data_IF_225908334292
#
_entry.id   IF_225908334292
#
_cell.length_a   1.000
_cell.length_b   1.000
_cell.length_c   1.000
_cell.angle_alpha   90.00
_cell.angle_beta   90.00
_cell.angle_gamma   90.00
#
_symmetry.space_group_name_H-M   'P 1'
#
loop_
_entity.id
_entity.type
_entity.pdbx_description
1 polymer ?
#
# COMPACT_ATOMS: atom_id res chain seq x y z
N UNK A 1 -13.98 18.31 16.41
CA UNK A 1 -13.43 16.90 16.13
C UNK A 1 -13.43 16.18 17.07
N UNK A 2 -13.14 16.46 18.69
CA UNK A 2 -13.22 15.56 19.24
C UNK A 2 -14.93 14.78 19.92
N UNK A 3 -15.79 15.59 19.69
CA UNK A 3 -17.50 14.70 19.80
C UNK A 3 -17.83 13.60 18.74
N UNK A 4 -16.90 13.95 17.51
CA UNK A 4 -17.29 12.87 16.37
C UNK A 4 -16.68 11.45 16.80
N UNK A 5 -15.38 11.52 17.37
CA UNK A 5 -14.20 10.34 17.74
C UNK A 5 -15.44 9.81 18.78
N UNK A 6 -16.17 10.24 19.73
CA UNK A 6 -16.73 9.61 21.23
C UNK A 6 -18.12 8.81 20.45
N UNK A 7 -18.71 9.90 19.33
CA UNK A 7 -20.40 9.10 18.91
C UNK A 7 -19.98 7.48 17.94
N UNK A 8 -18.49 7.76 17.27
CA UNK A 8 -18.49 6.90 16.14
C UNK A 8 -17.53 5.29 17.11
N UNK A 9 -17.04 5.52 18.29
CA UNK A 9 -16.68 4.59 19.38
C UNK A 9 -17.59 4.12 19.97
N UNK A 10 -18.32 4.60 20.22
CA UNK A 10 -19.75 4.26 20.91
C UNK A 10 -20.57 3.27 20.26
N UNK A 11 -20.92 3.81 18.90
CA UNK A 11 -21.68 3.08 18.04
C UNK A 11 -21.08 1.70 17.55
N UNK A 12 -19.73 1.50 16.99
CA UNK A 12 -19.42 0.72 16.78
C UNK A 12 -19.20 -0.61 17.41
N UNK A 13 -18.72 -0.07 19.44
CA UNK A 13 -18.74 -1.08 20.59
C UNK A 13 -20.29 -1.98 20.60
N UNK A 14 -21.27 -1.10 20.40
CA UNK A 14 -22.81 -1.73 20.51
C UNK A 14 -23.30 -2.57 19.61
N UNK A 15 -22.71 -2.19 18.44
CA UNK A 15 -23.25 -3.34 17.11
C UNK A 15 -22.35 -4.84 17.37
N UNK A 16 -21.01 -4.56 17.88
CA UNK A 16 -20.39 -5.83 17.86
C UNK A 16 -20.82 -6.57 19.27
N UNK A 17 -21.41 -6.27 19.97
CA UNK A 17 -21.74 -6.76 21.52
C UNK A 17 -22.69 -7.14 22.34
N UNK A 18 -23.54 -7.08 20.92
CA UNK A 18 -25.12 -7.80 20.67
C UNK A 18 -25.34 -9.37 21.16
N UNK A 19 -25.33 -10.56 21.53
CA UNK A 19 -25.03 -11.70 22.01
C UNK A 19 -26.58 -12.19 20.78
N UNK A 20 -26.97 -12.99 20.31
CA UNK A 20 -27.30 -13.33 19.13
C UNK A 20 -28.00 -14.70 19.98
N UNK A 21 -29.19 -14.30 20.96
CA UNK A 21 -29.71 -15.32 21.67
C UNK A 21 -31.13 -16.00 20.40
N UNK A 22 -30.24 -16.99 20.14
CA UNK A 22 -32.02 -17.69 19.23
C UNK A 22 -32.44 -18.58 20.19
N UNK A 23 -33.64 -17.96 20.84
CA UNK A 23 -34.54 -18.66 21.43
C UNK A 23 -35.13 -19.76 20.63
N UNK A 24 -35.14 -20.55 21.69
CA UNK A 24 -35.49 -21.91 21.75
C UNK A 24 -37.38 -22.14 22.03
N UNK A 25 -38.04 -21.45 21.17
CA UNK A 25 -39.67 -21.68 22.28
C UNK A 25 -40.48 -22.19 20.58
N UNK A 26 -41.88 -23.21 20.86
CA UNK A 26 -42.63 -23.94 19.93
C UNK A 26 -43.23 -22.45 19.48
N UNK A 27 -43.54 -22.33 18.34
CA UNK A 27 -45.25 -21.91 18.07
C UNK A 27 -45.92 -22.81 16.59
N UNK A 28 -46.03 -23.30 16.56
CA UNK A 28 -47.27 -23.95 16.01
C UNK A 28 -48.31 -23.44 15.87
N UNK A 29 -48.70 -23.47 14.63
CA UNK A 29 -50.28 -23.70 13.56
C UNK A 29 -50.06 -21.68 12.86
N UNK A 30 -50.92 -21.83 11.65
CA UNK A 30 -51.77 -21.39 10.79
C UNK A 30 -50.41 -20.83 9.51
N UNK A 31 -50.46 -21.13 8.48
CA UNK A 31 -51.25 -19.79 7.57
C UNK A 31 -51.14 -21.45 6.80
N UNK A 32 -52.69 -20.94 5.53
CA UNK A 32 -52.98 -22.04 4.78
C UNK A 32 -52.78 -22.39 3.81
N UNK A 33 -52.71 -23.37 3.00
CA UNK A 33 -53.04 -23.95 1.53
C UNK A 33 -53.94 -23.59 0.37
N UNK A 34 -53.22 -22.64 -0.12
CA UNK A 34 -54.11 -21.97 -1.57
C UNK A 34 -53.38 -22.46 -3.10
N UNK A 35 -53.79 -23.60 -3.42
CA UNK A 35 -53.52 -24.45 -4.91
C UNK A 35 -53.24 -23.66 -5.64
N UNK A 36 -51.94 -23.95 -6.81
CA UNK A 36 -51.37 -23.47 -8.01
C UNK A 36 -50.33 -24.81 -8.43
N UNK A 37 -50.64 -25.35 -9.53
CA UNK A 37 -49.77 -26.44 -9.25
C UNK A 37 -48.16 -26.06 -10.66
N UNK A 38 -47.18 -27.12 -10.13
CA UNK A 38 -46.13 -27.00 -10.83
C UNK A 38 -45.00 -26.64 -10.34
N UNK A 39 -44.26 -27.42 -9.63
CA UNK A 39 -42.80 -27.74 -9.12
C UNK A 39 -42.62 -28.86 -8.40
N UNK A 40 -41.67 -29.39 -9.75
CA UNK A 40 -41.20 -30.90 -8.94
C UNK A 40 -40.64 -31.03 -7.71
N UNK A 41 -40.75 -32.31 -7.25
CA UNK A 41 -40.59 -32.67 -5.82
C UNK A 41 -38.77 -32.47 -5.83
N UNK A 42 -38.89 -31.79 -4.82
CA UNK A 42 -37.34 -31.61 -3.79
C UNK A 42 -37.47 -33.03 -3.12
N UNK A 43 -36.25 -33.83 -3.53
CA UNK A 43 -35.68 -35.09 -3.05
C UNK A 43 -34.91 -34.32 -1.24
N UNK A 44 -36.02 -34.78 -0.50
CA UNK A 44 -35.44 -34.49 0.74
C UNK A 44 -34.24 -35.70 1.94
N UNK A 45 -33.80 -35.79 0.72
CA UNK A 45 -32.49 -37.04 0.87
C UNK A 45 -31.66 -36.61 1.36
N UNK A 46 -31.21 -34.98 0.23
CA UNK A 46 -29.82 -34.35 0.37
C UNK A 46 -29.46 -33.68 1.55
N UNK A 47 -30.38 -33.07 2.16
CA UNK A 47 -30.06 -32.15 3.27
C UNK A 47 -29.29 -33.13 5.01
N UNK A 48 -29.68 -34.40 4.93
CA UNK A 48 -29.57 -34.91 6.07
C UNK A 48 -27.82 -35.66 5.48
N UNK A 49 -27.12 -35.62 4.48
CA UNK A 49 -26.10 -35.84 4.15
C UNK A 49 -24.78 -34.72 4.36
N UNK A 50 -25.45 -33.18 4.37
CA UNK A 50 -24.82 -32.44 4.32
C UNK A 50 -24.47 -32.06 6.25
N UNK A 51 -25.21 -32.56 7.09
CA UNK A 51 -25.49 -32.59 8.27
C UNK A 51 -23.62 -33.70 8.86
N UNK A 52 -23.55 -34.35 8.16
CA UNK A 52 -22.87 -35.62 8.42
C UNK A 52 -21.11 -35.48 8.56
N UNK A 53 -20.89 -34.36 7.48
CA UNK A 53 -19.68 -33.85 7.33
C UNK A 53 -19.44 -32.78 8.26
N UNK A 54 -19.72 -32.42 8.90
CA UNK A 54 -19.35 -31.10 9.93
C UNK A 54 -18.18 -31.88 10.73
N UNK A 55 -18.04 -32.83 10.44
CA UNK A 55 -17.13 -33.42 11.86
C UNK A 55 -15.33 -33.72 11.49
N UNK A 56 -14.99 -33.16 10.33
CA UNK A 56 -13.81 -33.27 9.68
C UNK A 56 -13.20 -31.57 9.74
N UNK A 57 -12.35 -31.75 10.20
CA UNK A 57 -11.36 -30.58 10.39
C UNK A 57 -10.82 -30.02 9.37
N UNK A 58 -11.26 -29.30 8.83
CA UNK A 58 -10.45 -28.00 7.79
C UNK A 58 -8.92 -27.91 8.09
N UNK A 59 -8.07 -28.56 7.90
CA UNK A 59 -6.63 -27.99 7.72
C UNK A 59 -6.12 -26.80 6.38
N UNK A 60 -5.46 -26.12 6.75
CA UNK A 60 -4.96 -25.24 6.06
C UNK A 60 -3.97 -25.76 4.97
N UNK A 61 -3.71 -27.51 5.36
CA UNK A 61 -3.04 -28.06 4.40
C UNK A 61 -3.80 -28.54 3.43
N UNK A 62 -5.03 -28.94 3.40
CA UNK A 62 -6.07 -28.80 2.23
C UNK A 62 -6.13 -28.11 1.35
N UNK A 63 -5.94 -26.97 1.52
CA UNK A 63 -6.12 -25.40 0.94
C UNK A 63 -5.05 -25.78 -0.11
N UNK A 64 -3.91 -25.71 0.41
CA UNK A 64 -2.74 -25.10 -0.25
C UNK A 64 -2.35 -26.65 -1.16
N UNK A 65 -2.42 -27.55 -1.08
CA UNK A 65 -2.46 -29.23 -1.80
C UNK A 65 -3.47 -29.11 -3.09
N UNK A 66 -4.39 -28.40 -2.86
CA UNK A 66 -5.66 -27.53 -3.89
C UNK A 66 -4.72 -27.02 -4.33
N UNK A 67 -4.80 -25.62 -4.56
CA UNK A 67 -3.85 -24.42 -4.89
C UNK A 67 -2.36 -24.91 -5.78
N UNK A 68 -1.82 -26.42 -5.19
CA UNK A 68 -0.99 -26.68 -6.04
C UNK A 68 -1.19 -28.03 -7.14
N UNK A 69 -2.42 -28.59 -6.87
CA UNK A 69 -2.50 -29.31 -7.75
C UNK A 69 -3.06 -28.79 -9.06
N UNK A 70 -3.61 -27.67 -8.94
CA UNK A 70 -4.21 -26.61 -10.17
C UNK A 70 -3.16 -26.06 -10.71
N UNK A 71 -2.08 -25.78 -9.92
CA UNK A 71 -1.10 -25.28 -11.17
C UNK A 71 0.01 -26.04 -12.14
N UNK A 72 -0.69 -27.45 -11.71
CA UNK A 72 -0.01 -28.77 -13.03
C UNK A 72 -0.69 -29.12 -14.41
N UNK A 73 -2.11 -28.34 -14.50
CA UNK A 73 -2.79 -28.66 -15.77
C UNK A 73 -2.84 -27.47 -16.74
N UNK A 74 -2.23 -27.33 -18.14
CA UNK A 74 -1.87 -25.81 -18.35
C UNK A 74 -3.01 -26.26 -19.87
N UNK A 75 -4.24 -26.45 -19.28
CA UNK A 75 -5.30 -26.03 -20.85
C UNK A 75 -6.53 -26.21 -20.16
N UNK A 76 -6.72 -25.76 -18.82
CA UNK A 76 -8.46 -25.40 -19.19
C UNK A 76 -8.86 -23.90 -18.54
N UNK A 77 -9.62 -23.41 -19.15
CA UNK A 77 -10.15 -21.93 -19.23
C UNK A 77 -10.44 -21.27 -17.62
N UNK A 78 -9.43 -20.43 -16.91
CA UNK A 78 -9.86 -20.54 -15.82
C UNK A 78 -10.77 -18.92 -15.66
N UNK A 79 -11.79 -19.04 -16.04
CA UNK A 79 -12.74 -18.20 -16.01
C UNK A 79 -13.96 -18.51 -14.63
N UNK A 80 -13.53 -19.41 -14.10
CA UNK A 80 -14.52 -19.87 -12.70
C UNK A 80 -13.17 -19.80 -11.38
N UNK A 81 -12.13 -19.26 -11.44
CA UNK A 81 -11.53 -18.96 -10.02
C UNK A 81 -11.40 -17.46 -9.77
N UNK A 82 -11.49 -16.71 -10.37
CA UNK A 82 -12.00 -15.28 -10.07
C UNK A 82 -12.96 -15.00 -9.06
N UNK A 83 -13.90 -15.93 -9.57
CA UNK A 83 -15.12 -15.97 -8.56
C UNK A 83 -15.10 -16.65 -7.58
N UNK A 84 -14.38 -17.68 -7.11
CA UNK A 84 -14.11 -18.40 -6.12
C UNK A 84 -13.11 -17.30 -4.99
N UNK A 85 -12.53 -16.34 -6.03
CA UNK A 85 -11.40 -15.54 -5.28
C UNK A 85 -11.67 -13.76 -4.94
N UNK A 86 -12.68 -13.66 -5.46
CA UNK A 86 -13.36 -12.44 -4.88
C UNK A 86 -13.61 -12.32 -3.51
N UNK A 87 -14.70 -13.08 -2.92
CA UNK A 87 -15.03 -13.14 -0.85
C UNK A 87 -13.77 -13.25 -0.41
N UNK A 88 -12.52 -14.07 -0.68
CA UNK A 88 -11.22 -13.83 -0.56
C UNK A 88 -10.24 -12.75 -0.02
N UNK A 89 -10.82 -12.32 -1.51
CA UNK A 89 -9.44 -11.21 -1.58
C UNK A 89 -10.85 -9.59 -0.56
N UNK A 90 -11.74 -9.61 -0.98
CA UNK A 90 -12.78 -8.79 0.11
C UNK A 90 -12.33 -9.14 1.66
N UNK A 91 -12.33 -10.31 1.78
CA UNK A 91 -11.76 -10.64 2.99
C UNK A 91 -10.29 -10.58 4.23
N UNK A 92 -9.45 -10.07 3.06
CA UNK A 92 -7.98 -10.12 3.21
C UNK A 92 -8.18 -8.69 3.50
N UNK A 93 -8.60 -7.73 2.80
CA UNK A 93 -8.66 -6.21 2.52
C UNK A 93 -9.38 -6.14 3.80
N UNK A 94 -10.84 -6.50 4.03
CA UNK A 94 -11.44 -5.91 5.80
C UNK A 94 -10.69 -6.52 7.00
N UNK A 95 -9.96 -7.33 6.88
CA UNK A 95 -8.95 -8.32 7.96
C UNK A 95 -7.76 -6.99 8.11
N UNK A 96 -7.23 -6.73 6.63
CA UNK A 96 -6.50 -5.57 6.81
C UNK A 96 -6.32 -4.41 7.78
N UNK A 97 -7.79 -4.34 8.11
CA UNK A 97 -7.82 -3.19 9.03
C UNK A 97 -7.71 -3.24 10.30
N UNK A 98 -8.22 -4.26 10.82
CA UNK A 98 -7.78 -4.83 12.21
C UNK A 98 -5.96 -4.41 12.69
N UNK A 99 -4.80 -5.12 11.90
CA UNK A 99 -3.73 -4.63 12.01
C UNK A 99 -3.29 -3.40 11.79
N UNK A 100 -3.98 -2.87 11.53
CA UNK A 100 -3.55 -1.05 10.78
C UNK A 100 -4.22 -0.27 11.80
N UNK A 101 -5.78 -0.57 12.61
CA UNK A 101 -5.62 0.24 13.50
C UNK A 101 -4.98 -0.38 14.49
N UNK A 102 -4.71 -0.94 15.05
CA UNK A 102 -3.35 -1.07 16.16
C UNK A 102 -2.17 -0.82 15.95
N UNK A 103 -1.62 -0.77 14.77
CA UNK A 103 -0.45 -0.08 14.20
C UNK A 103 -0.83 1.45 14.58
N UNK A 104 -1.96 2.20 13.94
CA UNK A 104 -2.26 3.76 14.71
C UNK A 104 -2.22 4.04 16.38
N UNK A 105 -3.09 3.19 16.43
CA UNK A 105 -2.87 3.05 18.42
C UNK A 105 -1.76 3.52 19.00
N UNK A 106 -0.93 1.91 18.55
CA UNK A 106 0.19 2.69 19.07
C UNK A 106 1.45 3.48 18.44
N UNK A 107 1.53 3.98 17.61
CA UNK A 107 2.26 5.13 16.81
C UNK A 107 1.45 5.98 17.79
N UNK A 108 0.28 6.21 17.92
CA UNK A 108 -0.27 7.42 18.96
C UNK A 108 -0.45 7.37 20.20
N UNK A 109 0.86 6.36 21.20
CA UNK A 109 1.48 6.20 22.22
C UNK A 109 2.31 7.77 22.65
N UNK A 110 2.13 8.26 23.37
CA UNK A 110 2.77 9.19 24.24
C UNK A 110 4.84 8.95 23.90
N UNK A 111 4.91 8.21 24.66
CA UNK A 111 6.17 7.29 24.58
C UNK A 111 6.55 7.30 23.41
N UNK A 112 5.90 7.07 22.11
CA UNK A 112 6.45 7.17 20.82
C UNK A 112 7.02 8.60 20.34
N UNK A 113 6.90 9.46 20.83
CA UNK A 113 7.03 10.22 20.19
C UNK A 113 7.04 10.52 18.94
N UNK A 114 5.90 10.04 18.00
CA UNK A 114 5.94 10.01 16.92
C UNK A 114 5.71 11.63 16.12
N UNK A 115 6.38 11.98 15.53
CA UNK A 115 5.66 13.45 14.67
C UNK A 115 4.38 13.35 14.15
N UNK A 116 4.21 14.66 14.61
CA UNK A 116 2.81 14.76 14.00
C UNK A 116 1.94 14.73 12.78
N UNK A 117 2.85 15.07 11.80
CA UNK A 117 2.90 15.13 10.07
C UNK A 117 3.15 13.44 9.57
N UNK A 118 3.64 12.91 10.97
CA UNK A 118 3.78 11.48 10.47
C UNK A 118 2.47 10.84 10.92
N UNK A 119 2.06 10.67 12.05
CA UNK A 119 0.68 10.28 12.42
C UNK A 119 0.13 10.29 11.58
N UNK A 120 -0.40 12.45 11.18
CA UNK A 120 -1.38 12.70 10.69
C UNK A 120 -1.47 11.92 8.77
N UNK A 121 -0.19 11.67 8.22
CA UNK A 121 -0.58 10.93 7.35
C UNK A 121 -0.62 9.62 7.22
N UNK A 122 -0.40 8.76 7.87
CA UNK A 122 -0.74 7.60 8.81
C UNK A 122 -2.23 7.60 8.40
N UNK A 123 -2.73 8.50 9.78
CA UNK A 123 -4.09 8.38 10.10
C UNK A 123 -4.82 8.89 8.47
N UNK A 124 -4.71 9.53 7.73
CA UNK A 124 -5.62 9.96 6.85
C UNK A 124 -5.41 9.02 5.46
N UNK A 125 -4.97 7.91 6.19
CA UNK A 125 -4.99 6.93 5.13
C UNK A 125 -6.67 6.27 5.03
N UNK A 126 -7.00 6.40 6.81
CA UNK A 126 -8.51 5.97 6.51
C UNK A 126 -9.76 6.50 5.71
N UNK A 127 -9.24 8.05 5.05
CA UNK A 127 -10.16 8.42 4.44
C UNK A 127 -10.37 8.11 3.43
N UNK A 128 -9.19 7.28 2.75
CA UNK A 128 -9.06 6.59 1.53
C UNK A 128 -9.94 5.36 1.98
N UNK A 129 -9.90 4.55 2.88
CA UNK A 129 -10.76 3.41 2.93
C UNK A 129 -12.09 3.39 3.20
N UNK A 130 -12.21 4.89 3.79
CA UNK A 130 -13.66 4.84 4.22
C UNK A 130 -14.13 5.26 2.84
N UNK A 131 -13.89 6.71 1.82
CA UNK A 131 -14.07 6.79 0.70
C UNK A 131 -14.16 5.83 -0.35
N UNK A 132 -13.56 4.99 -0.56
CA UNK A 132 -13.40 3.83 -1.62
C UNK A 132 -14.90 2.57 -1.27
N UNK A 133 -15.17 2.25 -0.36
CA UNK A 133 -16.14 1.34 0.21
C UNK A 133 -17.55 2.20 -0.59
N UNK A 134 -18.14 3.23 -0.27
CA UNK A 134 -19.19 3.77 -0.93
C UNK A 134 -19.03 3.88 -2.31
N UNK A 135 -17.84 4.52 -3.20
CA UNK A 135 -17.45 4.32 -4.05
C UNK A 135 -17.72 3.32 -5.23
N UNK A 136 -16.80 1.76 -4.81
CA UNK A 136 -16.95 0.63 -5.06
C UNK A 136 -18.47 -0.38 -4.37
N UNK A 137 -19.17 0.51 -3.82
CA UNK A 137 -21.13 0.23 -3.72
C UNK A 137 -21.54 0.75 -5.16
N UNK A 138 -21.09 2.22 -5.39
CA UNK A 138 -21.72 2.93 -5.70
C UNK A 138 -21.39 2.57 -7.80
N UNK A 139 -20.26 1.64 -7.81
CA UNK A 139 -19.91 1.52 -9.01
C UNK A 139 -20.82 0.23 -9.81
N UNK A 140 -20.60 -0.23 -8.29
CA UNK A 140 -21.56 -2.08 -8.58
C UNK A 140 -22.75 -2.08 -8.84
N UNK A 141 -23.83 -0.96 -7.85
CA UNK A 141 -24.83 -0.58 -8.18
C UNK A 141 -25.66 0.00 -9.38
N UNK A 142 -24.72 0.72 -10.12
CA UNK A 142 -25.25 2.18 -10.88
C UNK A 142 -24.41 1.39 -12.04
N UNK A 143 -23.29 0.80 -12.27
CA UNK A 143 -22.90 0.48 -13.71
C UNK A 143 -22.64 -0.73 -14.32
N UNK A 144 -22.87 -1.49 -12.72
CA UNK A 144 -22.76 -3.22 -12.85
C UNK A 144 -21.03 -3.25 -13.27
N UNK A 145 -19.78 -2.48 -13.28
CA UNK A 145 -19.07 -3.01 -13.17
C UNK A 145 -18.03 -2.86 -11.89
N UNK A 146 -16.82 -3.25 -11.31
CA UNK A 146 -15.78 -3.24 -10.66
C UNK A 146 -15.64 -1.57 -10.88
N UNK A 147 -15.30 -0.82 -9.44
CA UNK A 147 -14.93 0.45 -8.86
C UNK A 147 -13.20 0.49 -10.04
N UNK A 148 -12.62 -0.67 -10.01
CA UNK A 148 -11.22 -0.07 -10.87
C UNK A 148 -11.61 0.16 -12.52
N UNK A 149 -12.65 -0.51 -12.88
CA UNK A 149 -12.98 -0.03 -14.00
C UNK A 149 -13.93 1.43 -14.56
N UNK A 150 -13.56 2.21 -13.47
CA UNK A 150 -14.55 3.37 -13.71
C UNK A 150 -13.37 4.43 -13.41
N UNK A 151 -12.47 4.81 -14.17
CA UNK A 151 -11.39 5.61 -14.26
C UNK A 151 -11.45 7.18 -13.47
N UNK A 152 -12.89 7.98 -13.53
CA UNK A 152 -12.91 8.68 -13.01
C UNK A 152 -13.19 8.91 -11.43
N UNK A 153 -14.10 7.59 -10.87
CA UNK A 153 -14.19 7.26 -9.56
C UNK A 153 -13.34 6.61 -9.53
N UNK A 154 -12.75 5.64 -10.07
CA UNK A 154 -11.18 5.29 -9.54
C UNK A 154 -10.29 6.16 -9.18
N UNK A 155 -9.86 7.01 -9.85
CA UNK A 155 -8.77 8.06 -9.83
C UNK A 155 -9.08 8.87 -8.74
N UNK A 156 -10.52 9.61 -8.72
CA UNK A 156 -10.61 10.43 -7.41
C UNK A 156 -10.36 9.64 -5.96
N UNK A 157 -10.96 8.78 -5.95
CA UNK A 157 -10.57 7.99 -4.67
C UNK A 157 -8.87 7.42 -4.60
N UNK A 158 -8.29 7.22 -5.35
CA UNK A 158 -6.45 6.91 -5.62
C UNK A 158 -5.83 7.83 -5.20
N UNK A 159 -6.60 9.31 -5.48
CA UNK A 159 -5.70 10.49 -5.44
C UNK A 159 -5.46 10.74 -3.66
N UNK A 160 -6.50 9.99 -3.14
CA UNK A 160 -6.71 10.47 -1.63
C UNK A 160 -5.31 9.47 -1.07
N UNK A 161 -5.01 8.35 -1.72
CA UNK A 161 -3.42 8.24 -1.07
C UNK A 161 -2.29 9.15 -1.75
N UNK A 162 -2.48 9.29 -2.80
CA UNK A 162 -1.73 10.62 -3.32
C UNK A 162 -1.07 11.51 -1.95
N UNK A 163 -2.51 12.27 -1.83
CA UNK A 163 -2.45 13.14 -0.54
C UNK A 163 -1.98 12.64 1.02
N UNK A 164 -2.14 11.07 1.41
CA UNK A 164 -1.39 10.23 2.18
C UNK A 164 -0.72 10.47 2.28
N UNK A 165 0.40 9.78 1.11
CA UNK A 165 1.45 10.08 0.90
C UNK A 165 2.42 11.33 1.07
N UNK A 166 1.94 12.09 0.57
CA UNK A 166 2.28 13.59 0.35
C UNK A 166 2.60 14.40 1.83
N UNK A 167 0.87 14.26 2.52
CA UNK A 167 1.02 14.32 4.45
C UNK A 167 2.52 13.49 4.94
N UNK A 168 2.62 12.69 4.40
CA UNK A 168 3.10 11.48 5.29
C UNK A 168 4.96 12.16 5.31
N UNK A 169 5.34 12.20 3.73
CA UNK A 169 6.71 12.90 3.59
C UNK A 169 6.91 13.82 4.06
N UNK A 170 6.18 14.97 3.77
CA UNK A 170 6.44 16.59 4.00
C UNK A 170 6.47 16.18 5.50
N UNK A 171 5.33 15.52 6.83
CA UNK A 171 5.29 15.17 7.62
C UNK A 171 6.79 14.66 8.34
N UNK A 172 7.40 13.48 7.47
CA UNK A 172 9.11 13.02 7.90
C UNK A 172 10.20 14.50 7.69
N UNK A 173 10.31 15.21 6.45
CA UNK A 173 10.52 15.96 6.10
C UNK A 173 10.74 17.21 7.00
N UNK A 174 9.73 17.32 7.36
CA UNK A 174 9.95 18.38 8.71
C UNK A 174 10.22 17.65 10.02
N UNK A 175 10.18 16.59 10.44
CA UNK A 175 10.48 15.67 11.35
C UNK A 175 12.31 15.63 11.56
N UNK A 176 12.87 15.36 10.15
CA UNK A 176 14.38 15.90 10.07
C UNK A 176 14.83 16.88 10.34
N UNK A 177 14.09 18.01 10.13
CA UNK A 177 14.51 19.51 10.12
C UNK A 177 14.53 19.70 11.75
N UNK A 178 14.00 18.89 12.53
CA UNK A 178 13.36 19.02 13.82
C UNK A 178 14.33 18.64 14.76
N UNK A 179 15.66 17.74 14.14
CA UNK A 179 15.87 16.69 14.78
C UNK A 179 17.87 17.72 15.35
N UNK A 180 18.04 17.03 16.47
CA UNK A 180 19.57 18.04 16.89
C UNK A 180 20.83 17.96 16.04
N UNK A 181 20.98 19.42 15.28
CA UNK A 181 22.50 19.00 14.25
C UNK A 181 21.78 19.14 12.99
N UNK A 182 20.67 19.30 12.86
CA UNK A 182 20.20 20.09 11.17
C UNK A 182 20.54 20.87 10.90
N UNK A 183 20.80 21.20 10.08
CA UNK A 183 21.41 22.75 9.19
C UNK A 183 20.72 23.30 8.55
N UNK A 184 19.51 22.09 7.97
CA UNK A 184 18.48 22.45 6.92
C UNK A 184 17.82 24.05 7.26
N UNK A 185 17.08 24.51 6.34
CA UNK A 185 16.68 26.25 6.65
C UNK A 185 15.00 25.12 7.19
N UNK A 186 14.14 25.91 8.24
CA UNK A 186 13.46 25.86 8.64
C UNK A 186 12.40 26.62 7.75
N UNK A 187 11.51 25.90 7.01
CA UNK A 187 10.48 26.22 5.42
C UNK A 187 10.40 27.45 6.32
N UNK A 188 10.84 28.62 5.49
CA UNK A 188 9.92 29.73 4.96
C UNK A 188 9.53 28.73 3.60
N UNK A 189 8.33 29.39 3.21
CA UNK A 189 7.30 29.41 2.12
C UNK A 189 8.81 29.64 0.80
N UNK A 190 9.34 29.11 0.12
CA UNK A 190 10.15 29.26 -0.50
C UNK A 190 9.50 30.05 -2.03
N UNK A 191 10.08 30.89 -2.36
CA UNK A 191 10.04 31.80 -3.85
C UNK A 191 9.04 31.29 -4.63
N UNK A 192 8.16 31.84 -4.73
CA UNK A 192 7.38 31.32 -5.93
C UNK A 192 7.91 31.17 -7.38
N UNK A 193 8.85 31.78 -7.72
CA UNK A 193 9.36 31.95 -9.43
C UNK A 193 9.84 30.61 -9.37
N UNK A 194 10.36 29.96 -8.00
CA UNK A 194 10.90 28.60 -8.31
C UNK A 194 10.34 27.41 -8.69
N UNK A 195 9.01 27.47 -7.62
CA UNK A 195 7.76 26.65 -7.90
C UNK A 195 6.83 26.83 -9.46
N UNK A 196 6.64 28.01 -9.99
CA UNK A 196 6.50 28.08 -10.97
C UNK A 196 7.45 27.90 -12.72
N UNK A 197 8.86 27.95 -12.35
CA UNK A 197 9.57 27.94 -13.53
C UNK A 197 9.69 25.86 -13.04
N UNK A 198 9.44 25.42 -12.02
CA UNK A 198 9.54 23.86 -12.07
C UNK A 198 7.94 22.92 -12.30
N UNK A 199 7.17 24.24 -12.32
CA UNK A 199 5.59 24.23 -12.74
C UNK A 199 5.57 24.14 -14.16
N UNK A 200 5.93 25.45 -14.45
CA UNK A 200 6.25 25.39 -16.26
C UNK A 200 6.96 24.30 -16.84
N UNK A 201 7.91 23.91 -16.89
CA UNK A 201 8.99 23.15 -17.14
C UNK A 201 8.06 21.80 -16.77
N UNK A 202 7.32 21.29 -15.96
CA UNK A 202 6.45 20.36 -15.72
C UNK A 202 5.24 20.22 -17.14
N UNK A 203 4.73 21.60 -16.77
CA UNK A 203 3.72 21.76 -17.95
C UNK A 203 3.95 21.44 -19.59
N UNK A 204 5.49 21.93 -20.33
CA UNK A 204 6.16 21.80 -21.01
C UNK A 204 6.05 20.15 -21.69
N UNK A 205 6.90 19.78 -20.45
CA UNK A 205 7.24 18.58 -20.59
C UNK A 205 5.98 17.45 -20.89
N UNK A 206 5.30 17.55 -19.93
CA UNK A 206 3.76 16.94 -20.02
C UNK A 206 2.84 17.37 -21.22
N UNK A 207 3.35 18.61 -22.01
CA UNK A 207 2.77 18.84 -23.38
C UNK A 207 3.56 18.08 -24.38
N UNK A 208 4.73 18.00 -24.27
CA UNK A 208 5.57 17.61 -25.56
C UNK A 208 5.53 16.28 -25.56
N UNK A 209 5.35 15.24 -24.14
CA UNK A 209 4.89 14.32 -23.85
C UNK A 209 3.71 13.41 -24.73
N UNK A 210 2.69 14.15 -24.24
CA UNK A 210 1.42 14.33 -24.45
C UNK A 210 1.32 14.31 -25.93
N UNK A 211 1.84 15.38 -26.86
CA UNK A 211 1.67 14.84 -27.88
C UNK A 211 2.86 13.80 -28.66
N UNK A 212 3.45 13.19 -28.34
CA UNK A 212 4.06 11.96 -28.59
C UNK A 212 3.61 10.88 -29.71
N UNK A 213 2.37 10.55 -29.03
CA UNK A 213 1.40 9.45 -30.06
C UNK A 213 1.14 10.35 -31.23
N UNK A 214 0.64 11.34 -31.24
CA UNK A 214 0.85 12.53 -32.70
C UNK A 214 1.47 12.37 -33.54
N UNK A 215 3.15 12.43 -33.17
CA UNK A 215 4.36 12.18 -33.79
C UNK A 215 4.96 11.25 -34.11
N UNK A 216 4.24 10.31 -33.33
CA UNK A 216 4.87 9.02 -33.65
C UNK A 216 3.72 7.66 -34.13
N UNK A 217 2.82 7.83 -34.17
CA UNK A 217 1.30 6.97 -34.34
C UNK A 217 1.54 5.95 -33.52
N UNK A 218 0.47 5.60 -32.46
CA UNK A 218 0.51 4.09 -31.89
C UNK A 218 0.04 2.78 -32.95
N UNK A 219 0.85 2.11 -32.42
CA UNK A 219 0.87 0.71 -33.24
C UNK A 219 -0.31 -0.10 -32.89
N UNK A 220 -1.23 0.42 -30.97
CA UNK A 220 -2.55 -0.45 -31.27
C UNK A 220 -3.20 0.60 -30.75
N UNK A 221 -4.66 0.31 -30.86
CA UNK A 221 -5.70 1.29 -30.33
C UNK A 221 -5.43 1.06 -28.56
N UNK A 222 -5.94 1.87 -28.15
CA UNK A 222 -5.87 2.21 -26.37
C UNK A 222 -7.46 1.30 -25.95
N UNK A 223 -7.05 -0.11 -24.99
CA UNK A 223 -8.11 -0.87 -24.88
C UNK A 223 -9.24 0.31 -24.03
N UNK A 224 -10.37 -0.21 -23.56
CA UNK A 224 -11.80 0.44 -23.05
C UNK A 224 -11.83 0.67 -21.73
N UNK A 225 -10.73 -0.52 -21.27
CA UNK A 225 -10.92 -0.07 -19.61
C UNK A 225 -9.24 0.44 -19.33
N UNK A 226 -8.69 0.95 -20.32
CA UNK A 226 -7.03 1.61 -20.27
C UNK A 226 -7.85 2.95 -19.30
N UNK A 227 -6.74 3.32 -17.87
CA UNK A 227 -6.78 3.81 -17.48
C UNK A 227 -5.78 5.45 -18.30
N UNK A 228 -7.15 6.42 -17.49
CA UNK A 228 -6.76 7.79 -18.20
C UNK A 228 -5.03 8.37 -17.26
N UNK A 229 -4.48 9.10 -18.25
CA UNK A 229 -3.24 9.80 -17.81
C UNK A 229 -3.51 10.66 -16.02
N UNK A 230 -4.42 11.13 -16.27
CA UNK A 230 -4.52 11.57 -14.48
C UNK A 230 -4.48 10.42 -13.54
N UNK A 231 -5.32 9.21 -14.13
CA UNK A 231 -4.86 8.24 -13.00
C UNK A 231 -4.23 7.54 -13.05
N UNK A 232 -2.96 7.03 -13.62
CA UNK A 232 -1.55 7.17 -14.38
C UNK A 232 -0.56 7.57 -13.30
N UNK A 233 -1.17 8.80 -13.23
CA UNK A 233 0.18 9.92 -12.39
C UNK A 233 -0.28 9.81 -10.66
N UNK A 234 -1.68 9.43 -10.33
CA UNK A 234 -2.23 9.37 -9.35
C UNK A 234 -1.09 7.61 -8.78
N UNK A 235 -1.34 6.60 -9.55
CA UNK A 235 -0.63 5.58 -9.25
C UNK A 235 0.35 5.39 -9.39
N UNK A 236 1.63 6.11 -10.42
CA UNK A 236 2.83 6.26 -10.37
C UNK A 236 3.41 7.14 -9.12
N UNK A 237 3.06 8.02 -8.94
CA UNK A 237 3.11 9.60 -7.81
C UNK A 237 3.03 8.67 -6.52
N UNK A 238 1.40 7.41 -6.34
CA UNK A 238 2.02 7.00 -5.00
C UNK A 238 2.76 5.54 -4.92
N UNK A 239 3.37 5.14 -5.79
CA UNK A 239 4.80 4.01 -5.32
C UNK A 239 5.87 4.98 -5.15
N UNK A 240 6.17 6.02 -5.99
CA UNK A 240 7.50 6.94 -5.67
C UNK A 240 6.98 7.21 -4.10
N UNK A 241 6.26 7.73 -4.00
CA UNK A 241 6.23 8.61 -2.80
C UNK A 241 6.41 7.68 -1.76
N UNK A 242 5.79 6.73 -1.85
CA UNK A 242 5.96 5.57 -0.38
C UNK A 242 6.86 5.19 -0.28
N UNK A 243 8.63 4.77 -1.65
CA UNK A 243 9.75 4.67 -1.46
C UNK A 243 10.10 5.86 -1.19
N UNK A 244 9.78 6.97 -1.25
CA UNK A 244 10.96 8.40 -0.46
C UNK A 244 10.10 8.71 1.00
N UNK A 245 8.79 8.33 1.33
CA UNK A 245 8.69 7.67 2.51
C UNK A 245 9.40 7.09 3.45
N UNK A 246 9.78 5.71 2.87
CA UNK A 246 10.36 4.63 3.78
C UNK A 246 11.90 4.88 3.41
N UNK A 247 12.55 5.45 2.56
CA UNK A 247 13.88 6.12 3.02
C UNK A 247 14.27 7.95 3.92
N UNK A 248 12.96 8.52 3.85
CA UNK A 248 13.21 9.57 5.03
C UNK A 248 12.16 9.03 6.88
N UNK A 249 12.05 7.95 6.28
CA UNK A 249 11.66 7.05 7.63
C UNK A 249 12.66 6.21 8.17
N UNK A 250 14.22 5.52 7.65
CA UNK A 250 14.99 5.57 7.77
C UNK A 250 16.21 6.47 8.13
N UNK A 251 16.28 7.37 7.79
CA UNK A 251 16.69 8.31 8.05
C UNK A 251 16.67 8.98 9.22
N UNK A 252 15.39 9.01 9.54
CA UNK A 252 14.53 9.75 11.13
C UNK A 252 15.32 8.92 11.85
N UNK A 253 14.99 7.70 11.71
CA UNK A 253 15.72 6.21 12.60
C UNK A 253 17.13 6.42 12.89
N UNK A 254 18.01 6.96 11.78
CA UNK A 254 19.15 6.55 11.56
C UNK A 254 19.68 8.10 12.23
N UNK A 255 18.74 9.21 12.45
CA UNK A 255 19.65 10.83 13.61
C UNK A 255 18.74 10.34 14.36
N UNK A 256 17.51 9.92 14.62
CA UNK A 256 16.70 10.38 16.33
C UNK A 256 17.72 8.74 17.05
N UNK A 257 18.40 8.03 16.50
CA UNK A 257 18.99 6.92 17.16
C UNK A 257 17.84 6.26 17.66
N UNK A 258 16.81 5.90 17.44
CA UNK A 258 15.60 5.16 17.15
C UNK A 258 15.41 3.86 16.46
N UNK A 259 16.12 2.51 16.76
CA UNK A 259 15.95 1.60 15.52
C UNK A 259 14.85 1.33 15.26
N UNK A 260 13.78 1.59 16.02
CA UNK A 260 11.88 0.97 15.75
C UNK A 260 11.69 1.85 14.48
N UNK A 261 12.09 2.81 14.12
CA UNK A 261 12.06 3.63 12.84
C UNK A 261 12.14 3.04 11.81
N UNK A 262 13.59 2.56 11.95
CA UNK A 262 14.11 1.57 10.61
C UNK A 262 13.43 0.24 10.39
N UNK A 263 13.01 -0.35 11.36
CA UNK A 263 11.84 -1.66 11.65
C UNK A 263 10.62 -1.03 10.90
N UNK A 264 10.09 0.06 11.07
CA UNK A 264 8.99 0.52 10.06
C UNK A 264 8.91 0.95 8.75
N UNK A 265 10.13 0.98 8.69
CA UNK A 265 10.78 1.23 6.77
C UNK A 265 10.96 -0.07 6.27
N UNK A 266 11.44 -0.88 7.43
CA UNK A 266 11.15 -1.78 6.27
C UNK A 266 9.47 -2.98 6.42
N UNK A 267 8.48 -2.70 7.67
CA UNK A 267 7.73 -3.03 7.34
C UNK A 267 6.52 -2.36 7.12
N UNK A 268 7.04 -1.52 5.55
CA UNK A 268 6.56 -0.76 4.60
C UNK A 268 6.85 -1.37 3.26
N UNK A 269 7.55 -2.24 3.37
CA UNK A 269 8.30 -3.05 1.90
C UNK A 269 6.74 -3.88 1.27
N UNK A 270 6.02 -4.66 2.09
CA UNK A 270 5.14 -5.54 1.45
C UNK A 270 4.05 -4.58 1.06
N UNK A 271 3.89 -3.18 1.40
CA UNK A 271 2.49 -2.56 0.99
C UNK A 271 3.22 -1.91 -0.14
N UNK A 272 4.62 -1.90 -0.13
CA UNK A 272 4.85 -1.27 -1.72
C UNK A 272 4.68 -1.85 -2.54
N UNK A 273 5.09 -3.06 -2.28
CA UNK A 273 4.87 -4.93 -3.22
C UNK A 273 3.26 -4.76 -3.36
N UNK A 274 1.83 -4.76 -2.13
CA UNK A 274 0.72 -4.21 -2.86
C UNK A 274 0.70 -3.85 -3.82
N UNK A 275 1.13 -2.27 -4.00
CA UNK A 275 0.72 -1.41 -4.74
C UNK A 275 1.21 -1.75 -6.15
N UNK A 276 2.06 -2.04 -6.40
CA UNK A 276 2.67 -2.81 -7.36
C UNK A 276 2.09 -3.86 -8.22
N UNK A 277 1.36 -4.68 -7.16
CA UNK A 277 -0.01 -5.48 -7.77
C UNK A 277 -0.83 -5.16 -8.59
N UNK A 278 -1.47 -4.21 -7.88
CA UNK A 278 -2.73 -2.62 -8.59
C UNK A 278 -2.35 -2.50 -9.70
N UNK A 279 -0.96 -1.73 -10.20
CA UNK A 279 -0.75 -0.93 -11.05
C UNK A 279 -0.25 -2.07 -12.22
N UNK A 280 0.06 -3.15 -11.63
CA UNK A 280 0.23 -4.57 -12.91
C UNK A 280 -1.12 -5.15 -13.24
N UNK A 281 -2.11 -5.25 -12.64
CA UNK A 281 -3.32 -5.60 -12.55
C UNK A 281 -4.16 -4.62 -13.72
N UNK A 282 -3.51 -2.89 -13.54
CA UNK A 282 -4.22 -1.94 -14.44
C UNK A 282 -3.58 -1.96 -15.65
N UNK A 283 -2.14 -2.45 -15.67
CA UNK A 283 -1.29 -2.47 -17.07
C UNK A 283 -1.83 -3.59 -17.90
N UNK A 284 -2.57 -4.38 -17.06
CA UNK A 284 -2.97 -5.44 -18.07
C UNK A 284 -4.43 -5.34 -18.31
N UNK A 285 -5.12 -3.39 -17.83
CA UNK A 285 -6.23 -3.40 -18.65
C UNK A 285 -7.48 -4.15 -17.53
N UNK A 286 -7.18 -4.59 -16.28
CA UNK A 286 -8.02 -5.02 -15.69
C UNK A 286 -8.44 -6.84 -15.97
N UNK A 287 -7.92 -7.02 -16.63
CA UNK A 287 -7.92 -8.77 -17.78
C UNK A 287 -8.16 -9.82 -16.62
N UNK A 288 -9.39 -10.46 -16.71
CA UNK A 288 -10.14 -11.42 -15.54
C UNK A 288 -8.87 -12.69 -15.81
N UNK A 289 -7.87 -12.84 -16.54
CA UNK A 289 -7.83 -14.31 -15.91
C UNK A 289 -6.31 -13.67 -15.14
N UNK A 290 -6.10 -12.07 -14.88
CA UNK A 290 -5.07 -12.11 -14.00
C UNK A 290 -5.56 -11.08 -12.57
N UNK A 291 -7.03 -12.04 -12.20
CA UNK A 291 -8.11 -11.53 -11.07
C UNK A 291 -7.21 -11.69 -9.48
N UNK A 292 -6.28 -12.61 -9.60
CA UNK A 292 -5.32 -13.33 -8.96
C UNK A 292 -4.36 -12.40 -7.89
N UNK A 293 -4.20 -11.56 -8.93
CA UNK A 293 -3.29 -10.14 -8.57
C UNK A 293 -4.32 -9.38 -7.59
N UNK A 294 -5.21 -8.99 -7.68
CA UNK A 294 -5.80 -8.46 -6.47
C UNK A 294 -5.77 -9.11 -5.36
N UNK A 295 -5.86 -10.48 -5.25
CA UNK A 295 -5.67 -11.23 -4.09
C UNK A 295 -4.71 -11.05 -3.23
N UNK A 296 -3.21 -11.31 -4.46
CA UNK A 296 -2.42 -11.09 -4.04
C UNK A 296 -1.92 -9.57 -3.47
N UNK A 297 -2.35 -8.45 -4.01
CA UNK A 297 -2.28 -7.07 -3.42
C UNK A 297 -2.92 -7.40 -1.91
N UNK A 298 -4.25 -7.76 -1.96
CA UNK A 298 -5.43 -8.29 -0.59
C UNK A 298 -4.39 -8.51 0.57
N UNK A 299 -3.88 -9.86 0.32
CA UNK A 299 -2.68 -10.27 1.45
C UNK A 299 -1.47 -10.01 1.83
N UNK A 300 -0.93 -8.94 0.51
CA UNK A 300 0.49 -8.09 1.10
C UNK A 300 -0.17 -7.12 1.77
N UNK A 301 -1.28 -6.38 1.47
CA UNK A 301 -2.06 -5.79 2.81
C UNK A 301 -2.21 -5.77 4.16
N UNK A 302 -2.83 -7.17 4.37
CA UNK A 302 -3.01 -7.06 5.49
C UNK A 302 -1.70 -7.82 5.94
N UNK A 303 -0.98 -8.73 5.28
CA UNK A 303 0.97 -8.75 5.63
C UNK A 303 1.61 -7.11 6.09
N UNK A 304 1.29 -6.13 5.28
CA UNK A 304 1.93 -5.15 5.16
C UNK A 304 1.92 -4.49 6.74
N UNK A 305 -0.04 -4.00 7.05
CA UNK A 305 -0.41 -3.58 7.91
C UNK A 305 0.24 -4.37 9.54
N UNK A 306 0.22 -5.67 8.83
CA UNK A 306 0.71 -6.51 10.49
C UNK A 306 2.13 -6.13 10.56
N UNK A 307 2.80 -5.80 9.48
CA UNK A 307 4.27 -5.81 9.96
C UNK A 307 4.36 -4.43 10.03
N UNK A 308 3.70 -3.72 9.63
CA UNK A 308 3.81 -1.86 10.61
C UNK A 308 3.56 -2.05 11.77
N UNK A 309 2.52 -2.73 12.73
CA UNK A 309 2.00 -3.14 13.49
C UNK A 309 3.07 -3.53 14.42
N UNK A 310 3.50 -4.65 14.11
CA UNK A 310 5.03 -4.92 15.26
C UNK A 310 6.24 -4.13 14.87
N UNK A 311 6.01 -3.18 13.96
CA UNK A 311 7.34 -2.45 14.02
C UNK A 311 6.94 -1.42 14.81
N UNK A 312 5.59 -1.04 15.28
CA UNK A 312 4.93 -0.19 15.96
C UNK A 312 5.20 -0.34 17.37
N UNK A 313 5.02 -2.00 17.74
CA UNK A 313 4.92 -2.84 19.18
C UNK A 313 6.75 -2.02 19.58
N UNK A 314 7.51 -2.54 18.71
CA UNK A 314 8.87 -2.13 18.88
C UNK A 314 9.42 -0.84 19.20
N UNK A 315 8.54 0.18 18.67
CA UNK A 315 8.61 1.27 18.88
C UNK A 315 7.76 2.03 20.45
N UNK A 316 6.78 1.29 20.62
CA UNK A 316 6.55 1.60 21.80
C UNK A 316 6.80 0.87 23.20
N UNK A 317 7.65 -0.47 22.99
CA UNK A 317 8.12 -0.74 24.06
C UNK A 317 9.50 -0.37 24.29
N UNK A 318 10.12 -0.20 23.70
CA UNK A 318 11.28 0.63 23.57
C UNK A 318 11.46 1.89 24.14
N UNK A 319 10.50 2.66 24.02
CA UNK A 319 10.19 3.66 24.74
C UNK A 319 9.68 3.56 26.15
N UNK A 320 8.76 2.51 26.16
CA UNK A 320 8.74 2.04 27.94
C UNK A 320 10.01 2.24 28.59
N UNK A 321 11.04 1.21 27.98
CA UNK A 321 12.11 1.12 28.37
C UNK A 321 13.40 2.47 29.05
N UNK A 322 13.22 3.01 28.35
CA UNK A 322 13.60 4.39 28.55
C UNK A 322 13.55 5.50 29.73
N UNK A 323 12.41 5.05 30.35
CA UNK A 323 11.47 6.16 31.45
C UNK A 323 12.07 5.69 32.61
N UNK A 324 13.24 4.40 33.01
CA UNK A 324 13.61 4.18 34.58
C UNK A 324 15.08 4.33 34.57
N UNK A 325 15.35 5.27 35.69
CA UNK A 325 16.14 6.23 36.58
C UNK A 325 17.33 6.98 35.42
N UNK A 326 17.36 8.38 36.34
CA UNK A 326 18.40 8.80 36.15
C UNK A 326 19.75 8.74 36.88
N UNK A 327 20.63 8.06 36.50
CA UNK A 327 22.01 7.56 37.36
C UNK A 327 22.57 8.65 36.85
N UNK A 328 23.35 9.13 37.84
CA UNK A 328 24.54 10.24 37.94
C UNK A 328 25.70 9.04 37.40
N UNK A 329 26.08 9.23 36.11
CA UNK A 329 27.56 8.32 36.36
C UNK A 329 28.50 9.89 35.33
N UNK A 330 29.33 10.05 36.17
CA UNK A 330 30.88 11.18 36.23
C UNK A 330 31.12 10.63 34.79
N UNK A 331 32.01 11.17 33.59
CA UNK A 331 32.18 11.37 32.86
C UNK A 331 33.69 11.45 33.24
N UNK A 332 34.47 10.58 33.00
CA UNK A 332 35.96 10.43 33.27
C UNK A 332 36.56 10.35 31.76
N UNK A 333 37.41 11.63 31.08
CA UNK A 333 38.20 11.49 29.35
C UNK A 333 38.74 10.36 29.27
N UNK A 334 38.54 9.52 28.30
CA UNK A 334 39.89 8.52 27.72
C UNK A 334 40.41 8.73 26.73
N UNK A 335 41.23 9.18 25.87
CA UNK A 335 41.57 9.93 25.07
C UNK A 335 41.69 8.39 24.08
N UNK A 336 41.19 8.08 22.85
CA UNK A 336 40.78 7.52 21.96
C UNK A 336 41.96 7.72 20.71
N UNK A 337 43.31 6.85 20.27
CA UNK A 337 43.88 6.90 19.54
C UNK A 337 43.35 6.95 17.86
N UNK A 338 43.87 7.36 16.75
CA UNK A 338 42.86 7.38 15.85
C UNK A 338 43.73 6.75 14.85
N UNK A 339 43.42 5.55 14.40
CA UNK A 339 43.99 4.58 13.13
C UNK A 339 43.73 4.98 11.86
N UNK A 340 44.50 4.90 11.22
CA UNK A 340 43.90 5.57 9.76
C UNK A 340 43.96 3.58 8.61
N UNK A 341 43.02 3.60 7.94
CA UNK A 341 43.35 2.27 7.09
C UNK A 341 42.62 2.72 5.53
N UNK A 342 43.76 2.30 4.66
CA UNK A 342 43.68 2.13 3.42
C UNK A 342 42.54 2.41 2.49
N UNK A 343 42.54 2.60 1.77
CA UNK A 343 41.21 2.75 0.25
C UNK A 343 41.54 1.69 -0.47
N UNK A 344 40.20 0.72 -0.71
CA UNK A 344 40.30 0.20 -2.08
C UNK A 344 38.73 0.21 -2.69
N UNK A 345 38.91 1.06 -3.90
CA UNK A 345 37.67 1.38 -4.63
C UNK A 345 37.61 0.43 -5.65
N UNK A 346 36.28 -0.23 -5.50
CA UNK A 346 35.61 -1.43 -6.90
C UNK A 346 34.91 -0.62 -7.93
N UNK A 347 35.33 -0.77 -8.77
CA UNK A 347 33.87 0.11 -10.00
C UNK A 347 33.13 -0.40 -10.44
N UNK A 348 31.89 0.75 -9.86
CA UNK A 348 30.54 -0.23 -9.93
C UNK A 348 29.61 0.52 -10.75
N UNK A 349 29.18 -0.28 -11.73
CA UNK A 349 28.55 0.04 -12.76
C UNK A 349 27.09 1.02 -12.65
N UNK A 350 27.12 2.06 -12.99
CA UNK A 350 26.50 2.91 -12.80
C UNK A 350 24.83 3.39 -13.47
N UNK A 351 24.44 2.82 -13.04
CA UNK A 351 22.99 1.94 -12.89
C UNK A 351 21.81 2.30 -11.49
N UNK A 352 22.90 2.18 -10.40
CA UNK A 352 21.70 1.89 -8.44
C UNK A 352 21.98 3.25 -8.23
N UNK A 353 22.47 4.88 -8.54
CA UNK A 353 22.58 6.05 -7.65
C UNK A 353 22.10 7.06 -8.35
N UNK A 354 21.41 7.42 -9.55
CA UNK A 354 21.15 8.52 -9.63
C UNK A 354 19.75 8.70 -9.72
N UNK A 355 19.30 7.57 -9.20
CA UNK A 355 17.45 7.55 -8.56
C UNK A 355 17.61 7.70 -6.98
N UNK A 356 18.70 7.77 -6.64
CA UNK A 356 18.44 7.32 -4.78
C UNK A 356 19.36 8.65 -4.24
N UNK A 357 18.45 9.29 -3.73
CA UNK A 357 19.08 10.87 -3.44
C UNK A 357 20.65 10.58 -2.34
N UNK A 358 21.49 11.50 -3.32
CA UNK A 358 22.49 11.54 -2.89
C UNK A 358 22.38 12.31 -1.44
N UNK A 359 23.71 12.59 -0.49
CA UNK A 359 23.47 12.93 1.33
C UNK A 359 23.01 13.58 1.12
N UNK A 360 21.78 13.30 1.97
CA UNK A 360 20.39 14.25 2.69
C UNK A 360 20.83 15.78 3.10
N UNK A 361 21.07 16.63 2.30
CA UNK A 361 20.57 17.83 2.91
C UNK A 361 19.35 18.34 2.06
N UNK A 362 18.41 18.46 3.69
CA UNK A 362 16.74 18.72 3.09
C UNK A 362 16.83 19.89 2.61
N UNK A 363 16.38 20.13 0.87
CA UNK A 363 16.46 21.13 0.38
C UNK A 363 15.01 21.75 0.26
N UNK A 364 14.83 22.53 -0.02
CA UNK A 364 13.53 23.26 -0.48
C UNK A 364 12.25 22.09 -0.88
N UNK A 365 11.15 22.04 -0.10
CA UNK A 365 10.05 21.56 -0.59
C UNK A 365 9.07 21.73 -1.57
N UNK A 366 9.35 22.73 -2.16
CA UNK A 366 8.44 23.05 -2.98
C UNK A 366 9.55 22.51 -4.38
N UNK A 367 10.94 22.52 -3.75
CA UNK A 367 12.07 21.78 -4.96
C UNK A 367 11.49 20.42 -5.05
N UNK A 368 11.61 19.78 -4.15
CA UNK A 368 11.28 18.61 -3.83
C UNK A 368 9.53 18.11 -4.39
N UNK A 369 8.54 18.54 -4.03
CA UNK A 369 7.29 18.23 -4.90
C UNK A 369 7.16 18.46 -6.36
N UNK A 370 8.03 19.18 -6.86
CA UNK A 370 8.09 19.31 -8.72
C UNK A 370 9.16 18.42 -8.86
N UNK A 371 10.52 18.22 -8.55
CA UNK A 371 10.93 16.84 -8.69
C UNK A 371 9.73 15.83 -8.60
N UNK A 372 9.02 15.56 -7.90
CA UNK A 372 8.24 14.17 -7.20
C UNK A 372 7.13 13.87 -8.12
N UNK A 373 6.60 15.87 -8.94
CA UNK A 373 5.52 15.47 -9.43
C UNK A 373 5.85 15.36 -10.98
N UNK A 374 7.46 15.75 -11.55
CA UNK A 374 7.49 15.81 -12.77
C UNK A 374 8.39 13.73 -13.01
N UNK A 375 8.89 13.55 -11.84
CA UNK A 375 9.24 12.05 -12.08
C UNK A 375 7.43 11.08 -12.26
N UNK A 376 6.45 11.38 -11.25
CA UNK A 376 5.25 10.93 -11.33
C UNK A 376 4.90 10.94 -12.77
N UNK A 377 4.89 12.51 -13.17
CA UNK A 377 4.43 12.23 -14.99
C UNK A 377 5.11 11.49 -15.91
N UNK A 378 6.55 11.39 -15.43
CA UNK A 378 7.33 11.32 -16.64
C UNK A 378 7.12 9.91 -17.31
N UNK A 379 6.90 8.96 -16.09
CA UNK A 379 6.97 7.19 -15.11
C UNK A 379 5.50 7.18 -16.22
N UNK A 380 4.52 7.98 -15.15
CA UNK A 380 3.05 7.70 -15.73
C UNK A 380 3.01 7.76 -17.38
N UNK A 381 3.40 8.81 -18.22
CA UNK A 381 3.72 8.66 -19.28
C UNK A 381 4.31 7.40 -20.34
N UNK A 382 5.45 7.17 -19.23
CA UNK A 382 6.20 6.16 -19.84
C UNK A 382 5.57 5.34 -19.62
N UNK A 383 4.34 4.23 -18.95
CA UNK A 383 3.33 3.22 -19.00
C UNK A 383 2.29 3.62 -19.64
N UNK A 384 1.80 4.90 -19.57
CA UNK A 384 0.68 4.94 -20.13
C UNK A 384 0.58 4.75 -22.19
N UNK A 385 1.74 5.10 -22.32
CA UNK A 385 1.98 5.48 -23.89
C UNK A 385 3.09 4.46 -24.44
N UNK A 386 3.97 4.07 -23.58
CA UNK A 386 4.85 2.88 -23.76
C UNK A 386 3.99 1.54 -24.09
N UNK A 387 2.99 1.09 -23.49
CA UNK A 387 2.12 0.15 -23.73
C UNK A 387 1.86 -0.08 -25.17
N UNK A 388 1.11 1.43 -26.05
CA UNK A 388 0.92 1.38 -26.78
C UNK A 388 1.46 1.57 -28.40
N UNK A 389 3.15 1.14 -27.73
CA UNK A 389 4.14 1.25 -28.48
C UNK A 389 4.65 -0.19 -28.66
N UNK A 390 4.44 -0.80 -27.96
CA UNK A 390 5.31 -2.46 -27.64
C UNK A 390 4.32 -3.51 -27.86
N UNK A 391 4.23 -4.47 -28.20
CA UNK A 391 3.15 -5.68 -28.10
C UNK A 391 3.07 -6.35 -26.59
N UNK A 392 3.81 -5.50 -25.70
CA UNK A 392 3.26 -6.32 -24.14
C UNK A 392 2.65 -4.59 -23.73
N UNK A 393 1.36 -4.87 -23.22
CA UNK A 393 1.00 -5.84 -22.31
C UNK A 393 -0.48 -6.27 -23.20
N UNK A 394 -0.66 -6.21 -24.25
CA UNK A 394 -2.16 -6.89 -24.64
C UNK A 394 -2.41 -7.82 -24.27
N UNK A 395 -1.80 -9.11 -24.15
CA UNK A 395 -1.97 -10.54 -23.84
C UNK A 395 -1.43 -10.91 -22.37
N UNK A 396 -2.93 -11.15 -21.00
CA UNK A 396 -2.66 -11.07 -19.88
C UNK A 396 -1.29 -12.35 -19.65
N UNK A 397 -0.58 -12.40 -19.01
CA UNK A 397 0.59 -13.33 -18.55
C UNK A 397 0.79 -13.09 -16.89
N UNK A 398 0.41 -14.32 -16.39
CA UNK A 398 1.18 -14.15 -15.15
C UNK A 398 2.77 -14.28 -14.81
N UNK A 399 3.60 -14.91 -15.63
CA UNK A 399 5.19 -14.91 -15.38
C UNK A 399 5.44 -13.11 -15.32
N UNK A 400 5.07 -12.73 -16.91
CA UNK A 400 4.98 -11.39 -17.06
C UNK A 400 4.41 -10.26 -15.84
N UNK A 401 3.32 -10.39 -15.34
CA UNK A 401 2.57 -9.57 -14.42
C UNK A 401 3.83 -9.97 -12.97
N UNK A 402 3.84 -11.18 -12.72
CA UNK A 402 4.59 -11.96 -11.37
C UNK A 402 6.28 -11.00 -11.43
N UNK A 403 6.79 -11.30 -12.63
CA UNK A 403 8.17 -10.44 -12.92
C UNK A 403 7.99 -8.96 -12.57
N UNK A 404 7.07 -8.10 -13.34
CA UNK A 404 6.75 -6.89 -13.18
C UNK A 404 6.27 -5.78 -11.39
N UNK A 405 5.93 -7.08 -10.48
CA UNK A 405 6.23 -7.22 -9.11
C UNK A 405 7.24 -7.32 -8.43
N UNK A 406 7.46 -8.33 -9.00
CA UNK A 406 9.03 -9.30 -8.32
C UNK A 406 10.34 -8.40 -8.46
N UNK A 407 10.35 -7.51 -9.68
CA UNK A 407 11.45 -7.15 -10.27
C UNK A 407 11.65 -5.94 -9.26
N UNK A 408 10.85 -5.29 -9.02
CA UNK A 408 11.20 -3.97 -8.22
C UNK A 408 10.73 -3.62 -6.63
N UNK A 409 10.35 -4.79 -6.18
CA UNK A 409 10.33 -5.19 -4.72
C UNK A 409 11.85 -6.12 -4.94
N UNK A 410 12.62 -6.90 -5.07
CA UNK A 410 13.57 -7.51 -5.35
C UNK A 410 14.34 -6.12 -4.84
N UNK A 411 14.69 -5.08 -5.77
CA UNK A 411 15.62 -3.95 -5.80
C UNK A 411 15.17 -3.43 -4.09
N UNK A 412 13.87 -3.50 -3.80
CA UNK A 412 13.44 -2.45 -2.47
C UNK A 412 14.25 -3.08 -1.42
N UNK A 413 13.81 -4.87 -1.50
CA UNK A 413 14.68 -5.82 -0.73
C UNK A 413 16.26 -6.07 -0.37
N UNK A 414 16.83 -5.46 -1.90
CA UNK A 414 18.27 -5.66 -1.72
C UNK A 414 18.66 -4.22 -1.27
N UNK A 415 18.12 -3.43 -1.58
CA UNK A 415 18.60 -1.75 -1.20
C UNK A 415 18.08 -2.02 0.35
N UNK A 416 17.25 -1.97 1.24
CA UNK A 416 17.02 -2.33 2.63
C UNK A 416 18.01 -3.06 3.35
N UNK A 417 18.04 -4.59 2.82
CA UNK A 417 19.07 -5.39 3.12
C UNK A 417 20.67 -4.90 3.20
N UNK A 418 21.05 -3.91 2.50
CA UNK A 418 22.62 -3.46 2.22
C UNK A 418 22.65 -2.46 3.31
N UNK A 419 20.94 -2.15 3.47
CA UNK A 419 21.14 -1.02 4.39
C UNK A 419 21.22 -1.13 5.89
N UNK A 420 20.36 -2.73 5.76
CA UNK A 420 20.74 -3.32 7.42
C UNK A 420 22.40 -3.89 7.87
N UNK A 421 22.84 -4.51 6.84
CA UNK A 421 24.19 -4.74 6.78
C UNK A 421 25.19 -3.72 6.60
N UNK A 422 25.23 -2.63 6.55
CA UNK A 422 25.95 -1.70 6.68
C UNK A 422 25.77 -1.15 8.18
N UNK A 423 24.45 -1.30 8.61
CA UNK A 423 24.31 -0.25 10.65
C UNK A 423 25.53 -1.14 11.22
N UNK A 424 26.60 -0.90 11.67
CA UNK A 424 27.02 -0.90 13.05
C UNK A 424 26.30 -2.12 13.83
N UNK A 425 27.22 -3.13 14.10
CA UNK A 425 26.80 -4.31 14.83
C UNK A 425 26.37 -3.28 16.30
N UNK A 426 25.70 -3.09 16.83
CA UNK A 426 25.24 -2.42 18.26
C UNK A 426 26.07 -2.79 19.25
#
# INVERSE_FOLDING_TARGET
LGSCFAAVGGLATRAFLAPLQVGTGPLASAIDCGSGPGLAEVDCGLLTRAAADRSSGWSVDSGLQLAASSAADSSTPLTGLDASLEPLTGAFFGASLFPYLYFLFLLNQEEVKTPKGVFNGFAFLLVFVFGSIPAAIYCQVTYGVSYANVDTVHGLCESLLTVTNLILTLGLREALRQLPGSTAPCSPTDDFRRVATSAGALLLAAVFVLSLPTWFGAAHPEPANALSLPTWVIHCSSIIEWLYAQDLLWEYGRRSGNLGWKRLSLGMVPLHTSGLCACTFHLFYNAEPLGGLALIQAALTCLGNSTLAWAACSLASGASSATTTPTTTTITPTTATIATTTTSVPLQLGLETDLVIEPYELGSDAAFLAKLAFISLAVSVLVKYGEVFVDLPFQPSYPLALAIVAVPTLFNCVKWGRALAAAPAA
#
